data_IF_056992535012
#
_entry.id   IF_056992535012
#
_cell.length_a   1.000
_cell.length_b   1.000
_cell.length_c   1.000
_cell.angle_alpha   90.00
_cell.angle_beta   90.00
_cell.angle_gamma   90.00
#
_symmetry.space_group_name_H-M   'P 1'
#
loop_
_entity.id
_entity.type
_entity.pdbx_description
1 polymer ?
#
# COMPACT_ATOMS: atom_id res chain seq x y z
N UNK A 1 -11.15 10.37 14.45
CA UNK A 1 -12.55 10.70 13.52
C UNK A 1 -12.37 10.48 11.96
N UNK A 2 -13.14 10.64 11.03
CA UNK A 2 -13.22 10.06 10.02
C UNK A 2 -12.08 11.64 9.14
N UNK A 3 -11.41 11.14 8.52
CA UNK A 3 -10.44 12.44 8.05
C UNK A 3 -11.75 12.93 6.69
N UNK A 4 -11.73 14.47 7.24
CA UNK A 4 -12.45 15.02 6.03
C UNK A 4 -12.28 15.26 5.32
N UNK A 5 -12.44 15.01 3.77
CA UNK A 5 -11.70 15.50 2.10
C UNK A 5 -11.60 16.38 2.20
N UNK A 6 -12.84 17.77 2.70
CA UNK A 6 -12.61 18.58 2.20
C UNK A 6 -11.46 19.44 3.06
N UNK A 7 -10.41 19.09 4.16
CA UNK A 7 -9.90 19.79 4.99
C UNK A 7 -8.39 19.68 4.48
N UNK A 8 -8.31 18.86 2.83
CA UNK A 8 -7.20 18.86 2.41
C UNK A 8 -7.43 18.90 1.12
N UNK A 9 -7.52 20.33 0.22
CA UNK A 9 -7.35 20.69 -0.85
C UNK A 9 -6.10 20.18 -2.15
N UNK A 10 -5.75 19.09 -1.53
CA UNK A 10 -4.50 18.08 -2.50
C UNK A 10 -5.04 16.51 -2.04
N UNK A 11 -5.52 15.92 -1.02
CA UNK A 11 -5.72 15.06 -1.07
C UNK A 11 -6.94 14.53 -2.39
N UNK A 12 -6.59 13.62 -3.42
CA UNK A 12 -7.57 13.23 -4.40
C UNK A 12 -7.08 11.67 -4.29
N UNK A 13 -8.27 11.25 -3.47
CA UNK A 13 -8.69 9.70 -3.58
C UNK A 13 -8.80 8.76 -5.02
N UNK A 14 -8.32 7.82 -5.29
CA UNK A 14 -8.62 7.09 -6.18
C UNK A 14 -8.75 5.17 -6.19
N UNK A 15 -9.53 5.06 -7.00
CA UNK A 15 -9.66 3.62 -7.30
C UNK A 15 -9.57 2.98 -8.29
N UNK A 16 -8.69 3.11 -9.41
CA UNK A 16 -8.59 3.22 -10.79
C UNK A 16 -8.10 1.76 -11.05
N UNK A 17 -7.14 0.89 -9.87
CA UNK A 17 -6.70 -0.04 -9.76
C UNK A 17 -8.26 -1.27 -9.75
N UNK A 18 -8.97 -0.81 -9.15
CA UNK A 18 -10.42 -1.68 -9.37
C UNK A 18 -11.25 -2.06 -10.90
N UNK A 19 -11.01 -0.83 -11.44
CA UNK A 19 -11.11 -0.58 -12.83
C UNK A 19 -10.57 -1.86 -13.87
N UNK A 20 -9.50 -2.40 -13.19
CA UNK A 20 -8.83 -3.29 -13.95
C UNK A 20 -9.45 -5.04 -13.83
N UNK A 21 -10.52 -4.95 -12.67
CA UNK A 21 -11.38 -6.02 -11.99
C UNK A 21 -10.48 -7.28 -11.79
N UNK A 22 -10.98 -8.69 -11.20
CA UNK A 22 -11.02 -9.71 -10.47
C UNK A 22 -9.15 -10.43 -11.19
N UNK A 23 -9.31 -10.52 -12.00
CA UNK A 23 -7.69 -11.47 -12.79
C UNK A 23 -6.55 -10.75 -12.27
N UNK A 24 -6.96 -9.22 -12.15
CA UNK A 24 -5.33 -8.61 -11.89
C UNK A 24 -5.01 -8.18 -10.24
N UNK A 25 -5.45 -8.63 -9.23
CA UNK A 25 -5.69 -8.76 -7.87
C UNK A 25 -5.98 -9.40 -7.10
N UNK A 26 -5.91 -9.83 -5.65
CA UNK A 26 -6.16 -10.56 -5.00
C UNK A 26 -6.72 -9.55 -3.47
N UNK A 27 -7.90 -9.49 -2.86
CA UNK A 27 -7.89 -8.88 -1.30
C UNK A 27 -6.96 -9.76 -0.70
N UNK A 28 -6.40 -9.41 0.33
CA UNK A 28 -5.40 -9.35 1.41
C UNK A 28 -5.59 -8.99 2.38
N UNK A 29 -5.06 -9.20 3.60
CA UNK A 29 -5.09 -8.64 4.84
C UNK A 29 -3.40 -8.36 5.05
N UNK A 30 -3.28 -7.32 5.85
CA UNK A 30 -1.60 -7.07 6.75
C UNK A 30 -1.64 -7.95 7.56
N UNK A 31 -0.29 -8.53 7.92
CA UNK A 31 0.23 -8.61 8.62
C UNK A 31 -0.26 -7.86 10.04
N UNK A 32 -0.12 -8.65 11.25
CA UNK A 32 -0.37 -8.18 12.71
C UNK A 32 0.83 -8.34 13.04
N UNK A 33 1.71 -7.19 13.47
CA UNK A 33 2.46 -6.96 14.22
C UNK A 33 2.60 -6.20 15.48
N UNK A 34 3.08 -6.94 16.61
CA UNK A 34 3.26 -6.95 18.10
C UNK A 34 3.79 -5.18 18.57
N UNK A 35 4.31 -4.81 17.76
CA UNK A 35 4.76 -3.16 17.79
C UNK A 35 4.61 -2.75 16.52
N UNK A 36 4.35 -1.31 16.16
CA UNK A 36 4.30 -0.31 15.40
C UNK A 36 4.98 1.05 15.70
N UNK A 37 5.85 0.97 15.30
CA UNK A 37 6.37 2.47 15.83
C UNK A 37 6.84 3.19 14.44
N UNK A 38 6.56 4.69 14.11
CA UNK A 38 7.35 5.23 13.24
C UNK A 38 8.44 5.62 13.51
N UNK A 39 9.54 5.34 12.79
CA UNK A 39 10.75 5.60 12.81
C UNK A 39 11.45 6.78 11.54
N UNK A 40 10.61 6.92 10.64
CA UNK A 40 11.23 7.33 9.29
C UNK A 40 9.59 8.02 8.71
N UNK A 41 9.51 9.09 8.35
CA UNK A 41 8.16 9.65 6.84
C UNK A 41 9.08 10.85 6.37
N UNK A 42 8.62 10.29 5.28
CA UNK A 42 8.91 11.25 4.32
C UNK A 42 8.10 12.40 3.92
N UNK A 43 8.24 13.68 4.50
CA UNK A 43 7.16 14.77 4.55
C UNK A 43 6.78 15.53 3.56
N UNK A 44 7.93 15.36 2.43
CA UNK A 44 8.04 16.45 1.27
C UNK A 44 7.34 15.11 0.39
N UNK A 45 7.17 13.69 0.85
CA UNK A 45 6.54 12.40 -0.57
C UNK A 45 4.87 12.49 0.05
N UNK A 46 4.37 13.24 1.42
CA UNK A 46 3.87 13.17 2.17
C UNK A 46 2.70 14.35 1.40
N UNK A 47 3.33 15.60 1.32
CA UNK A 47 2.91 16.32 1.03
C UNK A 47 2.46 16.50 -0.79
N UNK A 48 3.13 15.76 -1.70
CA UNK A 48 2.63 15.80 -2.59
C UNK A 48 1.70 14.86 -2.83
N UNK A 49 1.12 14.23 -2.15
CA UNK A 49 -0.60 13.50 -1.90
C UNK A 49 -0.83 13.99 -1.33
N UNK A 50 -1.42 14.81 -0.79
CA UNK A 50 -2.34 15.14 0.56
C UNK A 50 -2.24 15.28 1.87
N UNK A 51 -1.23 13.90 2.23
CA UNK A 51 -1.21 13.17 3.41
C UNK A 51 -0.17 14.19 4.60
N UNK A 52 -0.22 15.54 4.54
CA UNK A 52 0.87 16.03 5.49
C UNK A 52 0.44 16.57 6.30
N UNK A 53 -0.66 16.67 6.59
CA UNK A 53 -1.32 17.13 8.01
C UNK A 53 -1.49 15.78 8.60
N UNK A 54 -1.35 14.40 8.16
CA UNK A 54 -1.36 13.38 9.60
C UNK A 54 -0.66 13.50 10.64
N UNK A 55 -0.99 12.80 11.51
CA UNK A 55 -0.48 12.76 12.87
C UNK A 55 0.17 11.58 12.95
N UNK A 56 1.37 11.38 13.83
CA UNK A 56 2.24 10.54 14.13
C UNK A 56 1.11 9.35 14.19
N UNK A 57 0.18 9.34 15.19
CA UNK A 57 -0.79 8.25 15.51
C UNK A 57 -1.77 8.02 14.42
N UNK A 58 -2.02 8.77 12.92
CA UNK A 58 -2.72 8.73 11.88
C UNK A 58 -1.74 7.89 11.26
N UNK A 59 -0.42 8.56 10.97
CA UNK A 59 0.20 7.49 10.43
C UNK A 59 0.47 6.29 10.54
N UNK A 60 0.62 5.80 11.92
CA UNK A 60 0.71 4.73 12.18
C UNK A 60 -0.75 3.59 11.98
N UNK A 61 -1.83 4.60 12.39
CA UNK A 61 -2.92 3.75 11.97
C UNK A 61 -2.75 3.88 10.12
N UNK A 62 -2.83 4.29 9.61
CA UNK A 62 -2.96 3.99 8.09
C UNK A 62 -2.01 2.77 7.32
N UNK A 63 -0.34 3.36 7.95
CA UNK A 63 1.23 3.04 7.05
C UNK A 63 0.98 1.76 7.87
N UNK A 64 0.87 1.88 9.35
CA UNK A 64 1.32 0.55 10.23
C UNK A 64 0.40 -0.46 10.50
N UNK A 65 -0.42 0.05 10.40
CA UNK A 65 -1.90 -1.25 11.04
C UNK A 65 -2.82 -1.22 9.45
N UNK A 66 -2.57 -0.49 8.46
CA UNK A 66 -3.43 -0.58 6.60
C UNK A 66 -4.90 0.00 7.40
N UNK A 67 -5.30 0.58 8.26
CA UNK A 67 -6.52 0.56 8.01
C UNK A 67 -6.64 1.98 6.93
N UNK A 68 -7.96 1.89 5.91
CA UNK A 68 -8.16 2.24 5.01
C UNK A 68 -8.51 3.73 5.19
N UNK A 69 -8.08 4.43 4.24
CA UNK A 69 -8.06 6.07 3.64
C UNK A 69 -9.33 6.16 3.05
N UNK A 70 -9.98 7.36 3.82
CA UNK A 70 -11.07 7.41 3.14
C UNK A 70 -11.06 7.11 1.79
N UNK A 71 -12.39 7.28 1.38
CA UNK A 71 -12.51 7.25 -0.31
C UNK A 71 -11.65 6.33 -1.23
N UNK A 72 -10.64 5.70 -1.17
CA UNK A 72 -9.41 5.18 -2.05
C UNK A 72 -10.52 3.72 -1.84
N UNK A 73 -9.14 2.86 -2.25
CA UNK A 73 -9.23 1.11 -2.67
C UNK A 73 -10.15 0.77 -1.15
N UNK A 74 -11.12 -0.48 -0.79
CA UNK A 74 -11.57 -0.79 0.48
C UNK A 74 -10.49 -1.32 0.96
N UNK A 75 -9.52 -1.98 0.61
CA UNK A 75 -8.36 -2.36 1.39
C UNK A 75 -7.27 -2.85 0.83
N UNK A 76 -6.41 -3.31 1.32
CA UNK A 76 -5.04 -4.17 0.61
C UNK A 76 -5.38 -4.97 -0.92
N UNK A 77 -4.92 -4.51 -1.79
CA UNK A 77 -5.08 -5.66 -3.04
C UNK A 77 -3.34 -5.93 -3.26
N UNK A 78 -3.08 -7.26 -3.17
CA UNK A 78 -1.83 -8.20 -3.62
C UNK A 78 -2.11 -7.98 -5.29
N UNK A 79 -1.35 -7.66 -5.93
CA UNK A 79 -1.20 -7.92 -7.79
C UNK A 79 -0.69 -9.36 -8.39
N UNK A 80 -1.48 -9.00 -8.87
CA UNK A 80 -0.80 -10.53 -9.88
C UNK A 80 -0.08 -10.53 -11.00
N UNK A 81 1.30 -11.11 -11.11
CA UNK A 81 2.37 -11.16 -12.13
C UNK A 81 2.41 -12.25 -12.63
N UNK A 82 3.58 -12.21 -13.40
CA UNK A 82 4.74 -13.31 -14.04
C UNK A 82 5.98 -12.45 -14.49
N UNK A 83 7.02 -13.39 -14.58
CA UNK A 83 7.69 -13.05 -15.46
C UNK A 83 9.34 -13.79 -15.28
N UNK A 84 10.28 -13.28 -16.07
CA UNK A 84 10.96 -13.88 -16.58
C UNK A 84 12.35 -14.34 -14.91
N UNK A 85 12.80 -14.83 -14.40
CA UNK A 85 14.00 -14.84 -13.38
C UNK A 85 15.31 -15.38 -13.57
N UNK A 86 16.30 -15.38 -13.58
CA UNK A 86 17.56 -15.89 -14.49
C UNK A 86 17.48 -16.75 -15.83
N UNK A 87 16.55 -16.14 -16.29
CA UNK A 87 15.91 -16.34 -18.01
C UNK A 87 15.14 -17.49 -18.34
N UNK A 88 14.80 -17.92 -16.97
CA UNK A 88 13.53 -19.23 -16.74
C UNK A 88 12.08 -18.32 -16.82
N UNK A 89 11.46 -18.50 -17.02
CA UNK A 89 9.94 -18.30 -17.15
C UNK A 89 9.40 -18.88 -15.68
N UNK A 90 8.76 -17.61 -15.50
CA UNK A 90 8.15 -18.14 -14.26
C UNK A 90 6.44 -17.81 -13.83
N UNK A 91 5.24 -18.61 -14.29
CA UNK A 91 4.36 -17.83 -14.27
C UNK A 91 3.53 -17.96 -12.78
N UNK A 92 4.52 -17.98 -11.64
CA UNK A 92 3.51 -17.98 -10.65
C UNK A 92 4.23 -16.91 -9.43
N UNK A 93 4.27 -15.54 -10.37
CA UNK A 93 4.83 -14.55 -9.06
C UNK A 93 3.76 -13.53 -8.62
N UNK A 94 3.52 -12.70 -7.75
CA UNK A 94 2.86 -11.71 -7.65
C UNK A 94 3.19 -11.29 -6.30
N UNK A 95 2.63 -10.24 -5.66
CA UNK A 95 3.15 -8.92 -4.62
C UNK A 95 3.46 -10.15 -2.88
N UNK A 96 4.52 -10.95 -3.03
CA UNK A 96 4.72 -11.85 -2.44
C UNK A 96 4.84 -11.44 -0.39
N UNK A 97 4.91 -10.14 -0.62
CA UNK A 97 5.17 -9.72 0.53
C UNK A 97 4.96 -8.47 0.84
N UNK A 98 3.74 -7.86 0.31
CA UNK A 98 3.25 -6.41 0.29
C UNK A 98 1.84 -6.62 -0.60
N UNK A 99 1.68 -4.84 -0.60
CA UNK A 99 0.07 -4.89 -1.28
C UNK A 99 0.21 -3.57 -1.57
N UNK A 100 -0.91 -2.86 -2.51
CA UNK A 100 -1.00 -1.50 -2.88
C UNK A 100 -2.47 -1.43 -1.58
N UNK A 101 -2.32 -0.45 -0.95
CA UNK A 101 -4.02 -0.48 0.06
C UNK A 101 -4.54 0.97 -0.29
N UNK A 102 -3.77 2.10 -1.44
CA UNK A 102 -4.84 3.19 -1.67
C UNK A 102 -3.99 3.95 -2.70
N UNK A 103 -4.64 4.54 -3.40
CA UNK A 103 -4.38 4.98 -4.54
C UNK A 103 -4.98 6.74 -4.65
N UNK A 104 -4.19 7.63 -5.16
CA UNK A 104 -4.32 8.90 -4.99
C UNK A 104 -3.99 9.65 -6.30
N UNK A 105 -4.50 11.11 -6.34
CA UNK A 105 -3.32 12.12 -7.61
C UNK A 105 -2.57 12.76 -6.57
N UNK A 106 -1.32 12.96 -6.83
CA UNK A 106 -0.61 13.73 -6.71
C UNK A 106 -0.76 15.17 -6.79
N UNK A 107 0.51 16.33 -6.45
CA UNK A 107 -0.11 17.65 -6.93
C UNK A 107 0.05 18.06 -8.20
N UNK A 108 0.83 16.82 -9.46
CA UNK A 108 0.97 17.31 -10.84
C UNK A 108 -0.16 16.40 -11.36
N UNK A 109 -0.87 15.79 -10.71
CA UNK A 109 -2.34 14.88 -11.49
C UNK A 109 -1.74 13.56 -11.65
N UNK A 110 -0.52 13.02 -11.32
CA UNK A 110 -0.08 11.69 -11.44
C UNK A 110 -1.09 10.71 -10.46
N UNK A 111 -1.74 9.70 -11.34
CA UNK A 111 -2.07 8.08 -10.31
C UNK A 111 -0.80 7.60 -9.50
N UNK A 112 -1.13 7.83 -8.30
CA UNK A 112 -0.34 6.96 -6.93
C UNK A 112 -0.31 6.06 -6.38
N UNK A 113 0.22 4.92 -6.73
CA UNK A 113 -0.29 3.66 -5.56
C UNK A 113 0.47 3.99 -4.63
N UNK A 114 -0.01 3.45 -3.19
CA UNK A 114 1.01 3.21 -1.88
C UNK A 114 0.91 2.44 -1.95
N UNK A 115 1.54 1.51 -2.47
CA UNK A 115 2.56 0.21 -1.91
C UNK A 115 3.08 -0.18 -0.88
N UNK A 116 2.97 -0.95 -0.19
CA UNK A 116 4.06 -1.75 0.77
C UNK A 116 4.78 -2.73 0.61
N UNK A 117 5.63 -3.08 1.67
CA UNK A 117 6.72 -4.02 1.51
C UNK A 117 6.79 -4.75 3.11
N UNK A 118 7.20 -6.12 3.41
CA UNK A 118 7.35 -6.43 4.52
C UNK A 118 5.73 -6.74 5.47
N UNK A 119 4.63 -6.45 4.60
CA UNK A 119 3.83 -6.13 5.14
C UNK A 119 2.82 -7.34 6.18
N UNK A 120 3.23 -8.79 5.35
CA UNK A 120 2.87 -9.97 5.45
C UNK A 120 2.81 -11.06 4.49
N UNK A 121 1.82 -11.87 4.37
CA UNK A 121 1.75 -12.72 3.53
C UNK A 121 0.91 -12.96 2.35
N UNK A 122 1.10 -13.38 1.67
CA UNK A 122 0.00 -13.02 0.56
C UNK A 122 -0.26 -14.23 -0.33
N UNK A 123 -1.30 -14.76 -0.81
CA UNK A 123 -1.23 -15.88 -1.98
C UNK A 123 -0.44 -15.80 -2.67
N UNK A 124 0.88 -15.11 -3.34
CA UNK A 124 1.79 -15.12 -3.87
C UNK A 124 3.12 -15.39 -3.29
N UNK A 125 2.86 -15.19 -1.89
CA UNK A 125 4.17 -15.25 -1.13
C UNK A 125 4.84 -16.48 -1.11
N UNK A 126 4.38 -17.77 -1.92
CA UNK A 126 5.18 -18.86 -1.89
C UNK A 126 5.41 -19.25 -0.46
N UNK A 127 6.65 -19.97 -0.42
CA UNK A 127 6.97 -20.20 0.55
C UNK A 127 8.09 -19.25 1.60
N UNK A 128 8.06 -17.40 1.27
CA UNK A 128 7.85 -16.86 2.33
C UNK A 128 7.34 -16.30 3.34
N UNK A 129 7.55 -15.57 4.34
CA UNK A 129 7.15 -15.36 5.46
C UNK A 129 6.15 -13.98 5.65
N UNK A 130 6.68 -13.32 4.35
CA UNK A 130 6.04 -12.17 3.85
C UNK A 130 6.00 -10.97 4.67
N UNK A 131 7.40 -10.80 4.85
CA UNK A 131 7.94 -9.82 5.91
C UNK A 131 9.05 -9.18 5.60
N UNK A 132 9.70 -8.15 5.93
CA UNK A 132 10.94 -7.39 5.73
C UNK A 132 11.49 -7.15 7.13
N UNK A 133 12.86 -7.45 6.93
CA UNK A 133 13.91 -7.25 8.56
C UNK A 133 14.05 -5.61 8.31
N UNK A 134 14.08 -5.07 9.26
CA UNK A 134 14.92 -3.39 9.52
C UNK A 134 16.05 -3.40 8.73
N UNK A 135 16.77 -4.17 8.24
CA UNK A 135 18.04 -4.09 7.72
C UNK A 135 17.93 -4.31 6.27
N UNK A 136 16.78 -4.53 5.68
CA UNK A 136 16.50 -5.09 4.36
C UNK A 136 15.39 -3.84 4.03
N UNK A 137 15.37 -2.80 4.60
CA UNK A 137 14.28 -1.53 4.46
C UNK A 137 14.54 -0.49 4.24
#
# INVERSE_FOLDING_TARGET
>A
MPIDPQAFPAYRPETTLLDLGDPFFDPVAAADFPRTQLRFRNDRAAAQVGLAALDDDEWTRHFGRFAPLPDTLPGPLALRYHGHQFRNYNPDLGDGRGFTFAQMRDDRGRLMDLGTKGSGQTPWSRAGDGRLTLKGG
#
